data_IF_822111945365
#
_entry.id   IF_822111945365
#
_cell.length_a   1.000
_cell.length_b   1.000
_cell.length_c   1.000
_cell.angle_alpha   90.00
_cell.angle_beta   90.00
_cell.angle_gamma   90.00
#
_symmetry.space_group_name_H-M   'P 1'
#
loop_
_entity.id
_entity.type
_entity.pdbx_description
1 polymer ?
#
# COMPACT_ATOMS: atom_id res chain seq x y z
N UNK A 1 -7.30 31.80 -13.30
CA UNK A 1 -6.32 31.86 -12.61
C UNK A 1 -6.13 32.31 -11.61
N UNK A 2 -6.98 33.22 -10.52
CA UNK A 2 -7.46 33.64 -9.48
C UNK A 2 -7.98 32.67 -7.94
N UNK A 3 -8.96 31.72 -8.40
CA UNK A 3 -9.51 30.66 -7.04
C UNK A 3 -8.63 29.49 -7.49
N UNK A 4 -7.45 28.83 -8.21
CA UNK A 4 -6.22 27.95 -7.97
C UNK A 4 -5.30 28.51 -6.54
N UNK A 5 -4.93 30.00 -7.01
CA UNK A 5 -3.92 30.57 -6.07
C UNK A 5 -4.34 30.45 -4.82
N UNK A 6 -6.10 31.09 -4.59
CA UNK A 6 -6.71 30.85 -3.44
C UNK A 6 -6.62 29.91 -2.39
N UNK A 7 -7.17 28.47 -3.03
CA UNK A 7 -7.01 27.34 -3.07
C UNK A 7 -5.71 26.56 -2.74
N UNK A 8 -4.77 27.05 -3.36
CA UNK A 8 -3.34 26.65 -3.00
C UNK A 8 -2.64 27.15 -1.97
N UNK A 9 -2.91 28.61 -1.29
CA UNK A 9 -2.60 29.37 -0.40
C UNK A 9 -3.34 28.66 0.51
N UNK A 10 -4.63 28.67 0.88
CA UNK A 10 -5.52 28.00 2.10
C UNK A 10 -4.93 26.71 2.46
N UNK A 11 -4.30 25.61 1.43
CA UNK A 11 -4.08 24.35 1.58
C UNK A 11 -2.54 24.21 2.22
N UNK A 12 -1.70 25.23 1.86
CA UNK A 12 -0.09 25.25 2.38
C UNK A 12 -0.16 26.48 3.96
N UNK A 13 -1.35 27.00 3.70
CA UNK A 13 -0.81 28.06 5.02
C UNK A 13 -0.66 27.47 6.48
N UNK A 14 -0.75 26.92 7.09
CA UNK A 14 -0.81 26.11 8.28
C UNK A 14 -0.11 25.10 7.93
N UNK A 15 0.53 24.21 7.18
CA UNK A 15 1.45 23.74 6.70
C UNK A 15 2.97 23.85 6.95
N UNK A 16 3.93 22.84 6.61
CA UNK A 16 5.24 23.32 6.87
C UNK A 16 5.87 24.09 5.42
N UNK A 17 5.01 23.84 4.40
CA UNK A 17 5.59 24.35 3.19
C UNK A 17 5.28 25.59 3.24
N UNK A 18 4.05 26.28 4.45
CA UNK A 18 3.83 28.12 4.40
C UNK A 18 3.27 28.69 3.49
N UNK A 19 3.24 28.38 1.96
CA UNK A 19 2.63 28.79 0.78
C UNK A 19 3.23 28.28 -0.71
N UNK A 20 2.54 28.43 -1.45
CA UNK A 20 3.10 27.51 -2.61
C UNK A 20 3.59 27.91 -2.95
N UNK A 21 4.84 28.75 -2.74
CA UNK A 21 6.46 28.64 -3.54
C UNK A 21 7.21 28.42 -3.38
N UNK A 22 7.03 27.98 -2.01
CA UNK A 22 7.98 27.25 -1.23
C UNK A 22 8.00 25.30 -1.75
N UNK A 23 6.60 25.43 -2.32
CA UNK A 23 5.97 23.70 -3.00
C UNK A 23 6.98 23.54 -4.19
N UNK A 24 6.51 24.98 -4.92
CA UNK A 24 7.51 25.09 -6.60
C UNK A 24 8.80 25.12 -6.38
N UNK A 25 9.42 25.99 -5.31
CA UNK A 25 10.86 25.82 -5.42
C UNK A 25 11.68 24.69 -4.97
N UNK A 26 10.83 23.71 -4.06
CA UNK A 26 11.64 22.32 -3.90
C UNK A 26 11.55 21.23 -4.93
N UNK A 27 10.37 21.36 -5.27
CA UNK A 27 9.95 20.50 -6.34
C UNK A 27 10.37 20.72 -7.94
N UNK A 28 10.83 22.18 -8.15
CA UNK A 28 11.64 22.78 -9.77
C UNK A 28 13.09 22.47 -9.08
N UNK A 29 13.87 22.15 -7.39
CA UNK A 29 15.21 22.01 -7.07
C UNK A 29 14.92 20.34 -7.21
N UNK A 30 14.47 19.68 -6.58
CA UNK A 30 14.26 18.03 -7.23
C UNK A 30 14.34 17.65 -8.44
N UNK A 31 13.60 18.35 -9.75
CA UNK A 31 13.04 18.10 -11.07
C UNK A 31 14.96 18.25 -11.58
N UNK A 32 15.36 19.21 -11.08
CA UNK A 32 16.87 19.64 -11.73
C UNK A 32 17.49 19.02 -11.45
N UNK A 33 17.78 18.36 -9.67
CA UNK A 33 18.77 17.53 -9.50
C UNK A 33 18.56 15.84 -10.00
N UNK A 34 17.35 15.03 -10.23
CA UNK A 34 16.91 13.84 -10.47
C UNK A 34 16.90 13.92 -12.17
N UNK A 35 16.87 15.29 -13.19
CA UNK A 35 16.70 15.06 -14.33
C UNK A 35 17.83 14.30 -15.52
N UNK A 36 18.71 14.02 -14.86
CA UNK A 36 19.94 13.40 -15.60
C UNK A 36 19.84 12.02 -15.11
N UNK A 37 19.41 11.41 -13.72
CA UNK A 37 19.45 10.15 -13.45
C UNK A 37 17.85 9.45 -14.52
N UNK A 38 16.93 10.38 -13.95
CA UNK A 38 15.77 9.92 -15.15
C UNK A 38 16.48 9.76 -16.54
N UNK A 39 16.79 10.81 -17.69
CA UNK A 39 17.58 10.34 -18.83
C UNK A 39 17.68 9.32 -18.87
N UNK A 40 18.67 8.97 -18.28
CA UNK A 40 19.74 7.71 -18.08
C UNK A 40 18.74 6.64 -17.86
N UNK A 41 18.02 6.23 -16.82
CA UNK A 41 16.62 5.02 -16.95
C UNK A 41 15.84 5.29 -17.72
N UNK A 42 15.28 6.24 -18.77
CA UNK A 42 14.58 6.46 -19.81
C UNK A 42 15.33 5.90 -21.11
N UNK A 43 16.46 5.94 -21.15
CA UNK A 43 17.92 5.72 -22.39
C UNK A 43 17.69 4.37 -22.37
N UNK A 44 18.04 3.55 -21.08
CA UNK A 44 18.85 1.88 -20.70
C UNK A 44 17.49 1.12 -20.56
N UNK A 45 15.78 1.78 -20.80
CA UNK A 45 14.75 1.13 -21.25
C UNK A 45 14.76 1.33 -22.90
N UNK A 46 14.86 2.43 -23.28
CA UNK A 46 14.75 2.55 -24.92
C UNK A 46 15.87 1.62 -25.35
N UNK A 47 16.99 1.37 -25.00
CA UNK A 47 18.19 0.60 -25.50
C UNK A 47 17.73 -1.03 -25.88
N UNK A 48 16.56 -1.32 -24.59
CA UNK A 48 16.29 -2.74 -24.74
C UNK A 48 14.96 -2.78 -25.77
N UNK A 49 13.92 -1.87 -25.97
CA UNK A 49 12.75 -1.51 -26.96
C UNK A 49 13.52 -1.56 -28.13
N UNK A 50 14.15 -0.78 -28.69
CA UNK A 50 15.14 -0.73 -29.89
C UNK A 50 16.18 -2.00 -30.50
N UNK A 51 16.25 -2.92 -28.94
CA UNK A 51 16.80 -4.38 -29.66
C UNK A 51 15.55 -5.14 -30.01
N UNK A 52 14.62 -4.97 -29.38
CA UNK A 52 13.63 -5.94 -29.57
C UNK A 52 12.92 -5.35 -30.83
N UNK A 53 12.42 -4.44 -30.70
CA UNK A 53 10.96 -3.74 -32.14
C UNK A 53 11.84 -2.92 -33.44
N UNK A 54 13.36 -2.55 -33.22
CA UNK A 54 13.95 -2.38 -34.06
C UNK A 54 14.12 -1.06 -33.76
N UNK A 55 15.30 -0.05 -34.24
CA UNK A 55 15.88 0.66 -34.38
C UNK A 55 14.87 2.47 -34.37
N UNK A 56 13.83 2.19 -34.85
CA UNK A 56 12.74 3.52 -34.97
C UNK A 56 11.88 3.62 -33.95
N UNK A 57 12.28 2.61 -32.93
CA UNK A 57 11.58 3.49 -31.67
C UNK A 57 12.46 4.58 -30.99
N UNK A 58 11.63 5.63 -30.32
CA UNK A 58 12.12 7.33 -30.06
C UNK A 58 11.50 6.97 -28.94
N UNK A 59 10.93 6.18 -28.09
CA UNK A 59 10.33 6.71 -27.11
C UNK A 59 9.72 5.50 -26.09
N UNK A 60 9.48 5.24 -24.26
CA UNK A 60 9.03 4.69 -23.66
C UNK A 60 7.78 5.46 -23.36
N UNK A 61 6.56 4.79 -23.71
CA UNK A 61 5.03 5.32 -23.60
C UNK A 61 4.77 4.82 -22.15
N UNK A 62 4.21 5.36 -21.19
CA UNK A 62 3.47 5.16 -19.67
C UNK A 62 3.25 3.78 -19.47
N UNK A 63 2.10 3.36 -20.35
CA UNK A 63 1.40 2.01 -20.46
C UNK A 63 2.88 0.97 -20.45
N UNK A 64 4.13 1.06 -20.96
CA UNK A 64 4.84 0.21 -21.50
C UNK A 64 6.57 0.51 -20.67
N UNK A 65 6.15 1.17 -19.65
CA UNK A 65 7.03 1.43 -18.44
C UNK A 65 7.58 0.50 -18.19
N UNK A 66 6.49 -0.25 -17.33
CA UNK A 66 6.99 -1.34 -16.10
C UNK A 66 6.90 -2.02 -16.54
N UNK A 67 7.31 -2.59 -17.92
CA UNK A 67 7.63 -3.41 -18.75
C UNK A 67 9.32 -3.44 -18.99
N UNK A 68 9.38 -2.33 -19.83
CA UNK A 68 10.56 -2.21 -19.97
C UNK A 68 11.76 -2.21 -19.03
N UNK A 69 11.32 -1.67 -17.56
CA UNK A 69 11.88 -1.57 -16.34
C UNK A 69 12.28 -3.19 -15.43
N UNK A 70 10.99 -3.93 -15.54
CA UNK A 70 11.46 -5.40 -15.68
C UNK A 70 12.51 -5.88 -16.11
N UNK A 71 12.51 -5.49 -17.97
CA UNK A 71 13.36 -6.12 -18.77
C UNK A 71 15.11 -5.57 -18.29
N UNK A 72 14.81 -4.19 -17.77
CA UNK A 72 15.99 -4.08 -17.17
C UNK A 72 16.98 -4.39 -15.99
N UNK A 73 15.82 -4.87 -15.44
CA UNK A 73 16.46 -5.70 -13.61
C UNK A 73 16.73 -7.10 -14.29
N UNK A 74 15.79 -7.65 -15.10
CA UNK A 74 15.97 -8.82 -15.42
C UNK A 74 17.19 -8.81 -16.29
N UNK A 75 17.65 -8.02 -17.04
CA UNK A 75 19.40 -8.07 -17.94
C UNK A 75 20.39 -7.44 -17.02
N UNK A 76 20.35 -6.72 -16.15
CA UNK A 76 20.91 -5.88 -15.46
C UNK A 76 21.66 -6.69 -14.21
N UNK A 77 20.47 -7.29 -13.49
CA UNK A 77 20.47 -7.78 -12.14
C UNK A 77 20.27 -9.63 -12.09
N UNK A 78 19.68 -10.26 -12.83
CA UNK A 78 18.87 -11.12 -13.31
C UNK A 78 17.96 -11.58 -12.36
N UNK A 79 17.14 -10.55 -12.19
CA UNK A 79 15.86 -10.56 -11.05
C UNK A 79 14.65 -10.46 -12.18
N UNK A 80 13.83 -11.88 -11.88
CA UNK A 80 12.58 -12.04 -12.37
C UNK A 80 11.49 -11.55 -11.41
N UNK A 81 10.86 -10.75 -11.56
CA UNK A 81 9.72 -10.34 -10.66
C UNK A 81 8.57 -11.55 -10.36
N UNK A 82 8.61 -12.31 -11.76
CA UNK A 82 7.41 -13.41 -11.65
C UNK A 82 8.04 -14.44 -10.88
N UNK A 83 9.39 -14.58 -11.09
CA UNK A 83 10.01 -15.76 -10.23
C UNK A 83 10.00 -15.03 -8.64
N UNK A 84 10.17 -14.29 -8.38
CA UNK A 84 9.92 -13.72 -6.98
C UNK A 84 8.96 -13.85 -6.69
N UNK A 85 7.34 -13.33 -7.40
CA UNK A 85 6.16 -13.71 -6.80
C UNK A 85 5.96 -15.06 -6.19
N UNK A 86 6.73 -15.80 -6.66
CA UNK A 86 6.43 -17.37 -6.23
C UNK A 86 6.56 -18.07 -4.74
N UNK A 87 7.38 -16.45 -4.06
CA UNK A 87 7.57 -16.53 -2.75
C UNK A 87 6.21 -15.89 -1.56
N UNK A 88 5.82 -14.95 -2.47
CA UNK A 88 4.51 -14.47 -1.75
C UNK A 88 3.02 -14.91 -2.26
N UNK A 89 3.08 -16.09 -1.39
CA UNK A 89 1.78 -16.16 -1.40
C UNK A 89 1.19 -15.74 -0.36
N UNK A 90 -0.48 -15.13 -0.72
CA UNK A 90 -0.82 -14.09 0.23
C UNK A 90 -1.54 -14.38 1.55
N UNK A 91 -1.30 -16.14 1.53
CA UNK A 91 -1.78 -16.33 3.18
C UNK A 91 -0.38 -16.67 4.22
N UNK A 92 0.33 -16.91 3.53
CA UNK A 92 2.07 -17.15 3.92
C UNK A 92 2.28 -15.69 4.20
N UNK A 93 2.30 -15.01 3.13
CA UNK A 93 2.45 -13.38 3.46
C UNK A 93 1.61 -12.59 4.74
N UNK A 94 0.44 -12.96 4.83
CA UNK A 94 -0.78 -12.86 6.16
C UNK A 94 0.22 -13.31 7.43
N UNK A 95 0.20 -14.41 7.63
CA UNK A 95 0.84 -15.19 8.65
C UNK A 95 2.09 -14.49 9.13
N UNK A 96 3.25 -14.96 7.86
CA UNK A 96 4.11 -13.86 8.79
C UNK A 96 4.37 -12.34 9.04
N UNK A 97 3.14 -11.69 8.18
CA UNK A 97 2.84 -10.05 8.82
C UNK A 97 1.89 -10.12 10.37
N UNK A 98 1.26 -11.41 10.41
CA UNK A 98 0.76 -11.13 11.76
C UNK A 98 2.20 -11.91 12.87
N UNK A 99 3.13 -13.07 12.63
CA UNK A 99 3.80 -13.28 13.42
C UNK A 99 4.38 -11.85 13.84
N UNK A 100 4.73 -11.12 12.90
CA UNK A 100 5.93 -9.95 12.90
C UNK A 100 5.38 -8.91 14.04
N UNK A 101 4.20 -8.40 14.07
CA UNK A 101 3.15 -7.47 14.33
C UNK A 101 2.25 -7.94 15.76
N UNK A 102 2.09 -9.31 16.08
CA UNK A 102 1.94 -9.66 17.19
C UNK A 102 3.17 -9.95 18.47
N UNK A 103 4.39 -10.19 17.87
CA UNK A 103 5.66 -10.25 18.75
C UNK A 103 6.43 -8.94 18.68
N UNK A 104 6.18 -7.97 18.07
CA UNK A 104 6.54 -6.37 17.93
C UNK A 104 5.40 -5.42 18.83
N UNK A 105 4.21 -5.91 19.42
CA UNK A 105 3.36 -5.07 19.73
C UNK A 105 2.65 -5.68 20.68
N UNK A 106 3.33 -7.07 21.15
CA UNK A 106 2.80 -8.09 22.54
C UNK A 106 1.37 -8.51 22.52
N UNK A 107 0.63 -8.38 20.83
CA UNK A 107 -0.63 -8.69 20.58
C UNK A 107 -1.30 -9.96 20.10
N UNK A 108 -2.57 -10.64 20.16
CA UNK A 108 -2.76 -11.43 19.99
C UNK A 108 -4.17 -11.15 18.88
N UNK A 109 -3.93 -12.14 17.51
CA UNK A 109 -4.84 -12.08 16.20
C UNK A 109 -5.60 -12.86 16.64
N UNK A 110 -7.23 -12.91 16.69
CA UNK A 110 -8.20 -14.06 16.45
C UNK A 110 -8.93 -13.92 15.14
N UNK A 111 -8.99 -14.84 14.39
CA UNK A 111 -10.14 -14.67 13.37
C UNK A 111 -11.57 -14.87 13.62
N UNK A 112 -12.44 -14.35 13.71
CA UNK A 112 -13.88 -13.71 13.73
C UNK A 112 -14.84 -14.86 12.87
N UNK A 113 -15.40 -15.65 13.50
CA UNK A 113 -16.15 -16.48 12.70
C UNK A 113 -17.84 -15.86 12.65
N UNK A 114 -17.97 -16.03 11.31
CA UNK A 114 -19.58 -15.73 11.00
C UNK A 114 -19.27 -14.27 11.42
N UNK A 115 -18.65 -13.18 10.82
CA UNK A 115 -18.69 -11.84 10.69
C UNK A 115 -19.60 -11.33 10.54
N UNK A 116 -19.97 -10.40 10.62
CA UNK A 116 -20.67 -9.06 10.08
C UNK A 116 -20.62 -8.47 9.30
N UNK A 117 -19.83 -8.65 7.87
CA UNK A 117 -18.98 -8.11 6.94
C UNK A 117 -20.10 -7.15 5.89
N UNK A 118 -19.72 -6.47 4.71
CA UNK A 118 -20.39 -6.20 3.90
C UNK A 118 -19.79 -6.62 2.46
N UNK A 119 -19.28 -7.90 2.33
CA UNK A 119 -18.75 -8.68 1.45
C UNK A 119 -18.24 -9.98 1.59
N UNK A 120 -18.42 -10.98 1.17
CA UNK A 120 -17.69 -12.85 1.69
C UNK A 120 -16.49 -12.73 1.75
N UNK A 121 -15.61 -11.74 0.56
CA UNK A 121 -14.36 -11.91 0.84
C UNK A 121 -13.91 -11.55 2.10
N UNK A 122 -14.62 -10.57 2.77
CA UNK A 122 -14.13 -9.86 3.76
C UNK A 122 -14.09 -10.89 5.09
N UNK A 123 -12.43 -10.37 5.28
CA UNK A 123 -12.47 -11.48 7.38
C UNK A 123 -12.43 -10.37 7.97
N UNK A 124 -12.46 -10.84 8.92
CA UNK A 124 -12.64 -9.97 10.30
C UNK A 124 -11.91 -10.54 11.64
N UNK A 125 -11.36 -9.96 12.21
CA UNK A 125 -9.99 -9.96 13.26
C UNK A 125 -10.32 -9.21 14.53
N UNK A 126 -10.07 -9.48 15.98
CA UNK A 126 -10.04 -9.59 17.26
C UNK A 126 -8.42 -9.35 17.60
N UNK A 127 -8.62 -8.25 18.26
CA UNK A 127 -7.20 -7.95 18.86
C UNK A 127 -6.82 -7.90 20.09
N UNK A 128 -6.71 -8.58 21.23
CA UNK A 128 -5.94 -8.78 21.94
C UNK A 128 -4.97 -9.02 22.62
N UNK A 129 -4.78 -7.97 23.90
CA UNK A 129 -3.44 -7.72 24.59
C UNK A 129 -2.89 -9.30 25.21
N UNK A 130 -1.34 -9.86 24.80
CA UNK A 130 -1.37 -11.17 24.54
C UNK A 130 -0.87 -11.52 26.70
N UNK A 131 -1.24 -10.45 27.52
CA UNK A 131 -0.74 -11.11 28.25
C UNK A 131 -1.95 -10.90 29.58
N UNK A 132 -2.75 -10.67 28.82
CA UNK A 132 -4.21 -9.85 30.04
C UNK A 132 -5.62 -10.53 29.34
N UNK A 133 -5.55 -10.79 28.11
CA UNK A 133 -6.46 -11.45 27.12
C UNK A 133 -7.51 -10.55 26.77
N UNK A 134 -7.04 -9.06 27.32
CA UNK A 134 -7.83 -7.36 27.38
C UNK A 134 -8.20 -7.79 25.69
N UNK A 135 -9.53 -7.44 25.15
CA UNK A 135 -10.01 -7.46 23.85
C UNK A 135 -9.39 -5.60 23.38
N UNK A 136 -8.52 -5.41 22.64
CA UNK A 136 -7.88 -3.62 22.16
C UNK A 136 -8.71 -2.87 21.51
N UNK A 137 -9.20 -3.84 20.45
CA UNK A 137 -9.53 -3.38 18.83
C UNK A 137 -9.90 -4.75 17.69
N UNK A 138 -10.94 -4.22 16.93
CA UNK A 138 -11.04 -5.38 15.65
C UNK A 138 -10.52 -4.37 14.32
N UNK A 139 -10.22 -5.16 13.42
CA UNK A 139 -10.11 -4.95 11.89
C UNK A 139 -10.47 -5.74 11.03
N UNK A 140 -10.91 -5.43 9.84
CA UNK A 140 -11.33 -6.29 8.71
C UNK A 140 -10.16 -5.52 7.74
N UNK A 141 -9.96 -7.32 6.57
CA UNK A 141 -9.26 -7.21 5.58
C UNK A 141 -10.17 -7.44 4.64
N UNK A 142 -10.14 -6.52 3.67
CA UNK A 142 -10.93 -6.25 2.24
C UNK A 142 -9.88 -6.23 1.47
N UNK A 143 -8.88 -7.25 0.82
CA UNK A 143 -8.04 -7.52 -0.22
C UNK A 143 -8.02 -7.51 -1.20
N UNK A 144 -9.03 -8.04 -1.78
CA UNK A 144 -8.81 -8.62 -3.55
C UNK A 144 -10.29 -7.73 -4.09
N UNK A 145 -10.27 -7.56 -5.30
CA UNK A 145 -10.59 -6.85 -6.08
C UNK A 145 -12.29 -6.99 -6.58
N UNK A 146 -13.28 -5.95 -6.89
CA UNK A 146 -14.63 -6.42 -7.02
C UNK A 146 -15.15 -5.31 -7.81
N UNK A 147 -16.11 -5.05 -8.44
CA UNK A 147 -17.00 -3.95 -8.86
C UNK A 147 -17.26 -3.05 -7.85
N UNK A 148 -16.96 -1.81 -8.00
CA UNK A 148 -17.15 -0.51 -7.19
C UNK A 148 -16.61 -0.56 -6.01
N UNK A 149 -15.48 -0.86 -5.72
CA UNK A 149 -14.97 -1.29 -5.03
C UNK A 149 -13.36 0.16 -4.75
N UNK A 150 -13.20 0.52 -3.81
CA UNK A 150 -12.12 1.42 -3.98
C UNK A 150 -10.90 0.76 -4.29
N UNK A 151 -9.69 1.49 -5.33
CA UNK A 151 -8.96 0.91 -6.42
C UNK A 151 -7.79 1.43 -5.71
N UNK A 152 -7.75 1.96 -4.93
CA UNK A 152 -5.98 2.00 -4.15
C UNK A 152 -6.10 1.08 -2.77
N UNK A 153 -4.55 1.01 -2.31
CA UNK A 153 -4.59 0.48 -1.11
C UNK A 153 -4.96 1.48 -0.08
N UNK A 154 -5.57 1.31 1.35
CA UNK A 154 -5.52 2.73 2.29
C UNK A 154 -6.31 1.27 3.68
N UNK A 155 -6.21 2.25 4.82
CA UNK A 155 -6.34 1.71 5.96
C UNK A 155 -7.60 2.90 6.61
N UNK A 156 -8.81 2.28 6.88
CA UNK A 156 -9.90 3.43 7.39
C UNK A 156 -9.97 3.53 8.77
N UNK A 157 -10.62 4.38 9.03
CA UNK A 157 -11.17 4.15 10.44
C UNK A 157 -12.64 3.89 10.31
N UNK A 158 -13.33 2.68 11.06
CA UNK A 158 -14.56 2.53 10.68
C UNK A 158 -15.12 2.91 12.06
N UNK A 159 -14.73 2.67 13.23
CA UNK A 159 -15.60 3.23 14.82
C UNK A 159 -13.69 3.55 15.35
N UNK A 160 -13.99 4.66 15.80
CA UNK A 160 -12.86 5.36 16.71
C UNK A 160 -12.99 4.78 17.85
N UNK A 161 -11.95 4.85 18.71
CA UNK A 161 -11.84 4.46 19.77
C UNK A 161 -12.33 5.75 21.22
N UNK A 162 -12.76 5.36 21.80
CA UNK A 162 -13.61 6.76 22.44
C UNK A 162 -13.71 5.81 23.70
N UNK A 163 -13.87 6.75 24.98
CA UNK A 163 -14.77 6.89 26.05
C UNK A 163 -15.70 7.29 26.27
N UNK A 164 -17.07 6.52 26.61
CA UNK A 164 -18.09 6.76 26.34
C UNK A 164 -19.02 6.34 28.20
N UNK A 165 -20.25 6.87 28.78
CA UNK A 165 -21.01 6.38 29.76
C UNK A 165 -20.63 5.24 30.41
N UNK A 166 -20.56 4.00 29.21
CA UNK A 166 -20.71 2.90 29.34
C UNK A 166 -18.86 2.44 29.23
N UNK A 167 -18.17 2.97 29.53
CA UNK A 167 -16.36 2.82 29.08
C UNK A 167 -16.28 2.83 28.07
N UNK A 168 -14.53 2.04 27.55
CA UNK A 168 -14.09 2.65 26.31
C UNK A 168 -14.94 1.97 25.41
N UNK A 169 -15.16 2.29 24.31
CA UNK A 169 -15.46 1.66 23.00
C UNK A 169 -14.67 1.03 22.11
N UNK A 170 -13.69 0.24 22.33
CA UNK A 170 -12.67 -0.49 20.97
C UNK A 170 -12.86 0.42 19.95
N UNK A 171 -11.96 0.58 19.00
CA UNK A 171 -11.62 0.99 17.79
C UNK A 171 -11.79 -0.48 16.73
N UNK A 172 -12.46 0.12 15.52
CA UNK A 172 -12.68 -0.95 14.43
C UNK A 172 -11.82 -0.24 13.59
N UNK A 173 -11.42 -0.76 12.46
CA UNK A 173 -10.35 -0.10 11.37
C UNK A 173 -10.33 -1.62 10.26
N UNK A 174 -10.44 -0.73 8.99
CA UNK A 174 -10.66 -2.09 7.63
C UNK A 174 -9.60 -1.68 7.12
N UNK A 175 -8.63 -2.57 6.24
CA UNK A 175 -7.50 -2.21 5.24
C UNK A 175 -8.28 -2.89 4.19
N UNK A 176 -8.22 -2.21 3.30
CA UNK A 176 -8.01 -2.26 1.59
C UNK A 176 -7.05 -2.30 1.19
N UNK A 177 -7.62 -3.57 0.30
CA UNK A 177 -6.09 -3.70 -0.85
C UNK A 177 -6.94 -4.54 -2.41
N UNK A 178 -6.32 -4.60 -2.91
CA UNK A 178 -6.44 -5.00 -4.11
C UNK A 178 -5.61 -5.86 -4.95
N UNK A 179 -5.03 -7.04 -4.23
CA UNK A 179 -4.22 -7.74 -4.69
C UNK A 179 -4.85 -8.92 -5.58
N UNK A 180 -4.07 -9.47 -6.50
CA UNK A 180 -4.63 -10.85 -7.23
C UNK A 180 -5.53 -11.59 -6.20
N UNK A 181 -6.65 -11.67 -6.98
CA UNK A 181 -7.60 -12.81 -6.09
C UNK A 181 -6.98 -14.69 -6.72
N UNK A 182 -6.92 -15.18 -5.60
CA UNK A 182 -6.91 -16.42 -6.34
C UNK A 182 -8.00 -17.50 -7.42
N UNK A 183 -7.41 -18.02 -7.98
CA UNK A 183 -8.51 -18.89 -8.62
C UNK A 183 -8.36 -20.30 -8.52
N UNK A 184 -9.30 -20.52 -8.83
CA UNK A 184 -9.28 -23.08 -9.00
C UNK A 184 -7.53 -23.03 -9.36
N UNK A 185 -6.86 -22.67 -9.65
CA UNK A 185 -5.74 -23.32 -10.73
C UNK A 185 -4.77 -22.30 -10.35
N UNK A 186 -4.47 -21.17 -9.81
CA UNK A 186 -3.66 -20.26 -9.17
C UNK A 186 -3.59 -19.61 -7.76
N UNK A 187 -2.78 -19.69 -6.56
CA UNK A 187 -3.10 -19.01 -5.81
C UNK A 187 -2.43 -17.46 -5.65
N UNK A 188 -3.15 -16.63 -4.61
CA UNK A 188 -2.82 -15.33 -4.47
C UNK A 188 -1.53 -15.36 -4.50
N UNK A 189 -0.60 -14.61 -6.21
CA UNK A 189 0.81 -14.74 -5.80
C UNK A 189 1.01 -13.18 -6.00
N UNK A 190 1.82 -12.37 -4.73
CA UNK A 190 1.91 -10.80 -4.40
C UNK A 190 3.15 -10.52 -5.30
N UNK A 191 2.95 -9.47 -5.46
CA UNK A 191 4.56 -8.34 -6.17
C UNK A 191 5.25 -8.45 -4.90
N UNK A 192 6.45 -8.14 -5.20
CA UNK A 192 7.20 -7.45 -4.02
C UNK A 192 6.46 -6.05 -3.27
N UNK A 193 6.41 -5.54 -4.15
CA UNK A 193 5.47 -3.76 -3.92
C UNK A 193 3.98 -4.28 -3.37
N UNK A 194 3.29 -5.46 -3.71
CA UNK A 194 2.22 -5.44 -2.82
C UNK A 194 2.91 -6.17 -1.49
N UNK A 195 3.67 -6.62 -1.18
CA UNK A 195 3.94 -7.02 -0.17
C UNK A 195 4.32 -5.77 0.87
N UNK A 196 5.17 -4.95 0.13
CA UNK A 196 5.62 -3.15 1.17
C UNK A 196 4.81 -2.72 1.60
N UNK A 197 3.48 -2.60 0.64
CA UNK A 197 2.44 -1.91 0.52
C UNK A 197 1.17 -2.38 1.87
N UNK A 198 1.16 -4.24 1.44
CA UNK A 198 0.70 -4.87 2.81
C UNK A 198 0.68 -4.28 4.11
N UNK A 199 1.96 -4.13 3.88
CA UNK A 199 3.33 -4.15 5.25
C UNK A 199 3.15 -2.67 5.92
N UNK A 200 2.82 -1.83 4.85
CA UNK A 200 3.14 0.08 5.01
C UNK A 200 1.54 0.42 5.49
N UNK A 201 0.38 -0.57 4.95
CA UNK A 201 -1.08 -0.10 5.17
C UNK A 201 -1.56 -1.07 6.61
N UNK A 202 -1.11 -2.09 6.90
CA UNK A 202 -1.57 -2.73 7.62
C UNK A 202 -0.27 -2.12 9.26
N UNK A 203 0.48 -1.32 9.19
CA UNK A 203 1.01 -0.56 9.94
C UNK A 203 0.21 0.73 10.48
N UNK A 204 -0.07 1.43 9.38
CA UNK A 204 -1.72 2.30 9.47
C UNK A 204 -2.61 1.75 10.71
N UNK A 205 -2.86 0.65 10.08
CA UNK A 205 -4.00 -0.39 10.63
C UNK A 205 -3.79 -0.53 12.42
N UNK A 206 -3.28 -0.96 12.89
CA UNK A 206 -1.89 -0.80 14.10
C UNK A 206 -1.93 0.68 14.54
N UNK A 207 -1.86 1.48 14.18
CA UNK A 207 -1.50 2.40 14.65
C UNK A 207 -3.17 3.16 14.97
N UNK A 208 -4.10 3.09 14.03
CA UNK A 208 -5.55 3.37 14.57
C UNK A 208 -6.01 2.84 15.59
N UNK A 209 -5.77 1.52 15.47
CA UNK A 209 -6.58 0.05 16.41
C UNK A 209 -5.68 0.19 17.92
N UNK A 210 -4.16 0.96 17.96
CA UNK A 210 -3.52 0.87 19.15
C UNK A 210 -3.27 2.12 19.69
N UNK A 211 -3.41 3.20 19.21
CA UNK A 211 -2.85 4.58 19.41
C UNK A 211 -3.47 5.37 21.06
N UNK A 212 -4.32 4.68 21.36
CA UNK A 212 -5.51 4.75 22.32
C UNK A 212 -5.23 3.59 23.40
N UNK A 213 -4.18 3.08 23.69
CA UNK A 213 -3.56 2.23 24.36
C UNK A 213 -2.56 2.87 25.48
#
# INVERSE_FOLDING_TARGET
GSEMCIRDRYRTEDRMAKNPKNVWDFENDLKQKLRKKAENDVEEMLKIKKARLGTDATTINSWEAGYYENQVKLKKYDLDAEEVRKYFEFNNVTSGLFTIYQNLFNVRFEKVDNPSVWHEDVQMFSIYEKDSDELIGKFYLDMFPRPNKYGHAAAFSVIMGKMTDNGYKQPATALVCNFPKPTEYQPSLLTHDNVETYFHEFGHLVHLSLIHI
#
